data_IF_117289621612
#
_entry.id   IF_117289621612
#
_cell.length_a   1.000
_cell.length_b   1.000
_cell.length_c   1.000
_cell.angle_alpha   90.00
_cell.angle_beta   90.00
_cell.angle_gamma   90.00
#
_symmetry.space_group_name_H-M   'P 1'
#
loop_
_entity.id
_entity.type
_entity.pdbx_description
1 polymer ?
#
# COMPACT_ATOMS: atom_id res chain seq x y z
N UNK A 1 -37.14 13.20 -24.03
CA UNK A 1 -36.29 12.66 -23.39
C UNK A 1 -35.17 12.10 -24.61
N UNK A 2 -34.23 12.63 -25.31
CA UNK A 2 -33.11 13.15 -24.68
C UNK A 2 -31.75 12.33 -23.19
N UNK A 3 -30.63 11.92 -23.06
CA UNK A 3 -30.17 12.16 -24.14
C UNK A 3 -29.12 10.94 -24.00
N UNK A 4 -28.06 10.20 -25.00
CA UNK A 4 -26.80 11.05 -25.54
C UNK A 4 -25.73 11.33 -24.88
N UNK A 5 -24.44 11.11 -25.01
CA UNK A 5 -23.75 10.74 -26.28
C UNK A 5 -23.49 9.39 -25.94
N UNK A 6 -22.38 8.82 -25.60
CA UNK A 6 -20.95 8.38 -26.61
C UNK A 6 -20.16 7.12 -26.65
N UNK A 7 -19.83 6.35 -27.60
CA UNK A 7 -18.69 6.19 -28.05
C UNK A 7 -17.00 6.89 -27.80
N UNK A 8 -16.15 6.56 -27.98
CA UNK A 8 -15.32 5.42 -28.75
C UNK A 8 -14.27 4.93 -28.46
N UNK A 9 -14.22 3.18 -28.53
CA UNK A 9 -13.77 2.72 -29.87
C UNK A 9 -13.10 3.24 -30.69
N UNK A 10 -11.77 3.41 -30.07
CA UNK A 10 -10.18 3.62 -30.82
C UNK A 10 -9.89 2.37 -30.35
N UNK A 11 -10.06 1.02 -31.42
CA UNK A 11 -9.54 0.78 -32.52
C UNK A 11 -7.90 0.79 -32.30
N UNK A 12 -7.08 -0.49 -32.76
CA UNK A 12 -5.73 -0.58 -32.94
C UNK A 12 -5.60 0.32 -34.23
N UNK A 13 -4.02 1.26 -33.83
CA UNK A 13 -3.84 1.52 -35.42
C UNK A 13 -2.27 1.33 -34.74
N UNK A 14 -1.60 0.96 -36.30
CA UNK A 14 -0.45 0.57 -36.48
C UNK A 14 0.53 2.12 -36.73
N UNK A 15 1.13 2.86 -35.43
CA UNK A 15 1.48 3.83 -35.80
C UNK A 15 2.88 4.53 -34.90
N UNK A 16 4.10 4.08 -35.69
CA UNK A 16 5.46 5.18 -34.90
C UNK A 16 5.77 4.02 -33.76
N UNK A 17 6.95 3.73 -33.56
CA UNK A 17 7.96 2.74 -32.45
C UNK A 17 8.52 3.97 -32.29
N UNK A 18 8.23 5.33 -31.06
CA UNK A 18 8.91 6.13 -30.21
C UNK A 18 10.11 5.83 -29.02
N UNK A 19 11.03 5.81 -29.74
CA UNK A 19 12.15 5.62 -28.96
C UNK A 19 12.18 6.16 -27.36
N UNK A 20 11.47 5.46 -26.88
CA UNK A 20 11.92 5.82 -25.23
C UNK A 20 13.09 5.68 -24.80
N UNK A 21 13.97 6.67 -24.71
CA UNK A 21 15.47 6.73 -24.08
C UNK A 21 15.24 5.99 -23.11
N UNK A 22 16.69 4.72 -22.60
CA UNK A 22 16.08 3.93 -21.63
C UNK A 22 17.05 4.32 -20.48
N UNK A 23 15.58 5.20 -20.02
CA UNK A 23 15.52 5.56 -18.50
C UNK A 23 16.17 3.93 -17.07
N UNK A 24 17.28 4.51 -16.73
CA UNK A 24 18.05 3.17 -15.95
C UNK A 24 17.24 3.00 -14.67
N UNK A 25 16.47 2.04 -15.06
CA UNK A 25 15.13 1.21 -14.14
C UNK A 25 16.24 0.02 -13.13
N UNK A 26 16.84 1.09 -12.42
CA UNK A 26 17.95 0.02 -11.13
C UNK A 26 16.50 -0.42 -10.33
N UNK A 27 16.79 -1.98 -10.24
CA UNK A 27 15.89 -2.46 -9.62
C UNK A 27 15.29 -2.33 -7.89
N UNK A 28 14.75 -1.09 -7.87
CA UNK A 28 14.33 -1.42 -6.38
C UNK A 28 13.18 -2.60 -6.49
N UNK A 29 13.14 -3.59 -5.60
CA UNK A 29 12.11 -4.39 -5.60
C UNK A 29 10.94 -3.94 -5.12
N UNK A 30 9.87 -3.47 -6.38
CA UNK A 30 8.19 -3.27 -6.07
C UNK A 30 7.68 -4.24 -5.98
N UNK A 31 7.85 -4.55 -4.10
CA UNK A 31 6.76 -5.33 -3.41
C UNK A 31 5.71 -4.37 -2.31
N UNK A 32 5.16 -3.39 -3.07
CA UNK A 32 3.90 -2.71 -2.59
C UNK A 32 3.08 -1.92 -3.85
N UNK A 33 2.02 -2.33 -4.29
CA UNK A 33 1.21 -1.49 -5.04
C UNK A 33 0.81 -0.34 -3.98
N UNK A 34 0.64 0.80 -4.29
CA UNK A 34 0.54 1.79 -3.87
C UNK A 34 -0.68 2.24 -3.56
N UNK A 35 -1.88 2.05 -2.83
CA UNK A 35 -2.77 2.56 -3.01
C UNK A 35 -3.01 4.19 -2.71
N UNK A 36 -3.18 4.72 -3.90
CA UNK A 36 -3.26 6.12 -3.69
C UNK A 36 -4.93 6.78 -3.64
N UNK A 37 -5.11 6.76 -1.84
CA UNK A 37 -5.97 7.24 -1.47
C UNK A 37 -6.32 7.84 0.44
N UNK A 38 -7.12 9.19 0.71
CA UNK A 38 -6.82 9.79 1.51
C UNK A 38 -7.17 8.43 2.67
N UNK A 39 -5.93 8.66 3.39
CA UNK A 39 -6.07 9.16 5.50
C UNK A 39 -6.78 7.76 5.84
N UNK A 40 -6.97 6.82 5.71
CA UNK A 40 -7.24 5.72 6.28
C UNK A 40 -5.82 5.31 6.84
N UNK A 41 -5.68 5.66 8.30
CA UNK A 41 -4.20 5.48 8.42
C UNK A 41 -3.97 3.96 8.69
N UNK A 42 -4.88 3.05 8.93
CA UNK A 42 -4.30 1.18 9.28
C UNK A 42 -5.83 0.78 8.73
N UNK A 43 -6.13 -0.27 8.54
CA UNK A 43 -7.53 -1.29 8.66
C UNK A 43 -7.11 -2.23 9.94
N UNK A 44 -8.79 -1.39 10.83
CA UNK A 44 -9.28 -2.32 12.18
C UNK A 44 -8.61 -3.70 11.70
N UNK A 45 -7.78 -4.11 13.13
CA UNK A 45 -7.06 -5.34 13.73
C UNK A 45 -5.93 -5.85 12.85
N UNK A 46 -5.15 -4.59 11.90
CA UNK A 46 -3.96 -4.89 11.45
C UNK A 46 -3.22 -4.46 12.87
N UNK A 47 -1.70 -5.28 12.67
CA UNK A 47 -0.56 -5.24 13.57
C UNK A 47 0.63 -3.98 13.24
N UNK A 48 1.44 -2.95 13.38
CA UNK A 48 2.82 -2.50 13.43
C UNK A 48 3.50 -2.59 14.45
N UNK A 49 4.50 -2.20 14.31
CA UNK A 49 5.54 -2.13 15.34
C UNK A 49 6.17 -0.94 15.49
N UNK A 50 6.08 -0.16 16.56
CA UNK A 50 7.10 1.11 16.95
C UNK A 50 7.78 0.76 18.11
N UNK A 51 9.47 0.19 17.81
CA UNK A 51 10.57 -0.16 18.27
C UNK A 51 10.32 -0.91 19.61
N UNK A 52 9.59 -1.18 20.42
CA UNK A 52 9.41 -2.08 21.22
C UNK A 52 8.03 -1.69 21.57
N UNK A 53 7.18 -1.28 21.07
CA UNK A 53 5.70 -1.42 20.99
C UNK A 53 5.33 -1.99 19.91
N UNK A 54 4.37 -2.98 20.57
CA UNK A 54 3.43 -3.57 19.49
C UNK A 54 1.95 -2.84 19.29
N UNK A 55 1.45 -1.91 18.12
CA UNK A 55 -0.06 -1.07 17.71
C UNK A 55 -0.74 -2.21 17.17
N UNK A 56 -1.94 -2.35 17.65
CA UNK A 56 -3.39 -2.72 17.11
C UNK A 56 -3.90 -1.36 16.07
N UNK A 57 -4.49 -1.45 15.02
CA UNK A 57 -5.50 -0.33 14.50
C UNK A 57 -6.92 -0.53 15.02
N UNK A 58 -7.38 0.44 15.83
CA UNK A 58 -8.70 0.82 15.71
C UNK A 58 -9.81 0.82 14.86
N UNK A 59 -11.00 0.49 15.40
CA UNK A 59 -11.91 1.07 14.31
C UNK A 59 -12.70 2.08 13.93
N UNK A 60 -11.18 3.41 14.40
CA UNK A 60 -11.11 4.55 13.90
C UNK A 60 -10.05 4.67 12.32
N UNK A 61 -9.63 3.60 11.90
CA UNK A 61 -8.57 3.98 11.67
C UNK A 61 -6.92 4.28 11.73
N UNK A 62 -7.24 3.93 13.02
CA UNK A 62 -5.70 4.60 14.37
C UNK A 62 -4.76 3.62 15.05
N UNK A 63 -4.01 3.60 14.97
CA UNK A 63 -2.64 2.79 15.65
C UNK A 63 -2.98 3.22 16.97
N UNK A 64 -3.30 2.39 17.85
CA UNK A 64 -3.11 2.80 19.35
C UNK A 64 -2.00 1.29 20.07
N UNK A 65 -1.62 1.47 21.09
CA UNK A 65 -0.29 0.88 21.47
C UNK A 65 -1.06 -0.60 22.23
N UNK A 66 -0.75 -1.42 21.80
CA UNK A 66 -1.68 -2.75 22.46
C UNK A 66 -1.17 -3.82 23.86
N UNK A 67 0.14 -3.65 23.44
CA UNK A 67 1.66 -4.10 24.33
C UNK A 67 3.04 -3.66 24.03
N UNK A 68 3.69 -3.54 24.81
CA UNK A 68 4.95 -3.00 25.29
C UNK A 68 5.85 -4.42 25.21
N UNK A 69 6.92 -4.73 24.51
CA UNK A 69 8.00 -5.49 24.79
C UNK A 69 8.90 -5.44 25.60
N UNK A 70 9.35 -4.10 26.39
CA UNK A 70 10.07 -3.51 27.34
C UNK A 70 11.39 -3.82 26.50
N UNK A 71 12.61 -4.31 27.15
CA UNK A 71 14.06 -4.74 26.34
C UNK A 71 13.64 -5.06 25.24
N UNK A 72 12.84 -6.22 24.42
CA UNK A 72 12.49 -6.67 23.19
C UNK A 72 12.10 -5.80 22.52
N UNK A 73 12.48 -6.27 20.86
CA UNK A 73 11.90 -5.73 19.71
C UNK A 73 10.39 -6.25 19.50
N UNK A 74 9.77 -5.52 18.68
CA UNK A 74 8.54 -5.78 18.37
C UNK A 74 9.01 -6.36 16.69
N UNK A 75 8.38 -7.56 16.97
CA UNK A 75 8.71 -8.20 15.09
C UNK A 75 7.63 -8.55 14.67
N UNK A 76 7.28 -8.78 13.07
CA UNK A 76 6.03 -9.37 12.80
C UNK A 76 6.83 -10.48 12.00
N UNK A 77 5.97 -11.45 11.45
CA UNK A 77 6.48 -12.94 11.24
C UNK A 77 5.13 -13.65 10.76
N UNK A 78 4.81 -14.12 9.47
CA UNK A 78 3.49 -14.97 9.21
C UNK A 78 2.16 -14.18 9.48
N UNK A 79 2.28 -12.84 9.13
CA UNK A 79 1.18 -12.33 9.98
C UNK A 79 0.70 -12.27 11.36
N UNK A 80 1.68 -12.58 12.16
CA UNK A 80 1.57 -12.51 13.73
C UNK A 80 2.76 -11.45 14.06
N UNK A 81 2.39 -10.89 15.37
CA UNK A 81 3.26 -9.47 15.66
C UNK A 81 3.44 -10.41 17.50
N UNK A 82 4.99 -10.54 17.47
CA UNK A 82 5.06 -10.96 18.87
C UNK A 82 6.58 -9.79 18.99
N UNK A 83 7.56 -10.33 20.26
CA UNK A 83 8.55 -10.06 20.95
C UNK A 83 9.55 -10.83 20.54
N UNK A 84 10.63 -10.46 20.05
CA UNK A 84 12.16 -10.72 20.32
C UNK A 84 13.33 -10.30 20.34
#
# INVERSE_FOLDING_TARGET
MHVSPLLTFVFFALGAHALVPRAKFSSLPQSQTAPSSPTSVCKQGQFACSGSNILVCNSSGQFTVAANCGSEKCAISGGSVFCQ
#
